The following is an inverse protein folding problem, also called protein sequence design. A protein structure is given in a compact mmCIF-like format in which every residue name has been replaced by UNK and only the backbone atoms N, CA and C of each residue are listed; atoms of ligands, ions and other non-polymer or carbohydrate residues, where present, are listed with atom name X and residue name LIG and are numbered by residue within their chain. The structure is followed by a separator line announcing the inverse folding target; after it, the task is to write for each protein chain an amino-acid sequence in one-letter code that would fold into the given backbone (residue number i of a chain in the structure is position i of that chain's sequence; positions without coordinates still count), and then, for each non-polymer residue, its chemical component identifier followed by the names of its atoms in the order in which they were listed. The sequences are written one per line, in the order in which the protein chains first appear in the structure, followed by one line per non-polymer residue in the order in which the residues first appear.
data_IF_027086239864
#
_entry.id   IF_027086239864
#
_cell.length_a   1.000
_cell.length_b   1.000
_cell.length_c   1.000
_cell.angle_alpha   90.00
_cell.angle_beta   90.00
_cell.angle_gamma   90.00
#
_symmetry.space_group_name_H-M   'P 1'
#
loop_
_entity.id
_entity.type
_entity.pdbx_description
1 polymer ?
#
# COMPACT_ATOMS: atom_id res chain seq x y z
N UNK A 1 -18.55 -27.07 -34.35
CA UNK A 1 -17.88 -25.83 -34.08
C UNK A 1 -18.35 -24.67 -33.31
N UNK A 2 -18.12 -23.81 -32.70
CA UNK A 2 -18.14 -23.18 -31.68
C UNK A 2 -18.61 -21.72 -31.92
N UNK A 3 -19.55 -21.22 -32.65
CA UNK A 3 -20.01 -20.08 -32.88
C UNK A 3 -19.23 -19.09 -32.21
N UNK A 4 -18.21 -18.40 -33.08
CA UNK A 4 -17.59 -17.06 -32.67
C UNK A 4 -18.34 -16.16 -32.36
N UNK A 5 -18.56 -15.22 -31.18
CA UNK A 5 -19.81 -14.14 -30.74
C UNK A 5 -18.98 -13.26 -32.05
N UNK A 6 -19.42 -13.03 -33.08
CA UNK A 6 -19.14 -11.70 -33.76
C UNK A 6 -19.39 -10.05 -33.46
N UNK A 7 -19.66 -10.28 -31.86
CA UNK A 7 -19.60 -8.90 -31.55
C UNK A 7 -18.26 -8.68 -30.90
N UNK A 8 -17.35 -7.73 -30.92
CA UNK A 8 -16.16 -6.58 -30.20
C UNK A 8 -17.09 -6.68 -29.18
N UNK A 9 -15.75 -6.94 -27.60
CA UNK A 9 -16.24 -6.59 -26.09
C UNK A 9 -16.39 -5.47 -26.19
N UNK A 10 -17.68 -4.61 -25.99
CA UNK A 10 -17.98 -3.24 -25.10
C UNK A 10 -16.66 -2.09 -24.95
N UNK A 11 -15.71 -2.52 -24.24
CA UNK A 11 -14.26 -1.61 -24.01
C UNK A 11 -13.46 -1.67 -25.18
N UNK A 12 -13.37 -2.47 -26.71
CA UNK A 12 -12.90 -2.18 -28.12
C UNK A 12 -13.24 -1.21 -28.35
N UNK A 13 -13.65 0.01 -28.23
CA UNK A 13 -14.30 0.91 -28.49
C UNK A 13 -14.17 2.37 -27.67
N UNK A 14 -12.76 2.65 -27.34
CA UNK A 14 -12.43 3.68 -27.68
C UNK A 14 -10.79 3.69 -27.57
N UNK A 15 -10.08 4.51 -28.34
CA UNK A 15 -9.02 4.60 -28.61
C UNK A 15 -7.69 3.61 -28.23
N UNK A 16 -7.55 3.29 -29.32
CA UNK A 16 -6.09 1.83 -30.03
C UNK A 16 -4.68 3.00 -29.61
N UNK A 17 -4.68 3.70 -29.19
CA UNK A 17 -3.63 4.17 -28.69
C UNK A 17 -3.21 5.34 -27.20
N UNK A 18 -2.38 4.67 -26.38
CA UNK A 18 -2.91 5.67 -24.66
C UNK A 18 -2.43 6.84 -25.34
N UNK A 19 -3.14 7.71 -24.32
CA UNK A 19 -2.89 9.42 -24.38
C UNK A 19 -1.44 9.35 -24.79
N UNK A 20 -1.07 10.69 -25.53
CA UNK A 20 0.52 10.98 -25.50
C UNK A 20 1.16 11.55 -24.06
N UNK A 21 1.95 11.08 -23.93
CA UNK A 21 2.64 11.69 -22.35
C UNK A 21 2.59 12.99 -22.01
N UNK A 22 1.79 13.66 -20.77
CA UNK A 22 1.56 15.29 -20.30
C UNK A 22 2.91 15.83 -20.77
N UNK A 23 2.63 17.00 -21.50
CA UNK A 23 3.83 17.97 -21.00
C UNK A 23 4.22 18.29 -19.66
N UNK A 24 5.45 18.21 -19.25
CA UNK A 24 5.92 18.08 -17.91
C UNK A 24 6.46 17.48 -16.96
N UNK A 25 5.63 16.15 -17.52
CA UNK A 25 6.14 14.63 -16.94
C UNK A 25 7.51 14.54 -16.67
N UNK A 26 8.15 15.35 -15.75
CA UNK A 26 9.31 15.35 -15.58
C UNK A 26 10.35 13.52 -15.62
N UNK A 27 9.71 12.31 -15.29
CA UNK A 27 10.19 11.46 -15.59
C UNK A 27 9.22 10.27 -16.16
N UNK A 28 8.20 10.67 -17.33
CA UNK A 28 7.38 9.76 -18.11
C UNK A 28 6.45 8.40 -17.06
N UNK A 29 6.34 8.86 -15.62
CA UNK A 29 5.97 7.89 -14.62
C UNK A 29 4.47 7.99 -15.12
N UNK A 30 3.80 8.83 -15.13
CA UNK A 30 2.37 8.93 -15.63
C UNK A 30 2.15 8.15 -16.72
N UNK A 31 2.79 8.26 -17.65
CA UNK A 31 2.62 7.87 -19.16
C UNK A 31 3.27 6.16 -19.38
N UNK A 32 4.02 5.73 -18.58
CA UNK A 32 4.54 4.50 -17.77
C UNK A 32 3.19 3.89 -16.97
N UNK A 33 2.42 4.43 -16.22
CA UNK A 33 1.71 3.94 -15.34
C UNK A 33 0.45 3.74 -16.72
N UNK A 34 -0.14 4.43 -17.28
CA UNK A 34 -1.15 4.78 -18.56
C UNK A 34 -0.44 3.33 -18.51
N UNK A 35 0.47 2.83 -19.06
CA UNK A 35 0.55 1.84 -19.90
C UNK A 35 0.64 0.72 -19.54
N UNK A 36 0.60 0.43 -18.21
CA UNK A 36 0.92 -0.58 -17.27
C UNK A 36 -0.55 -1.40 -17.01
N UNK A 37 -1.34 0.24 -16.92
CA UNK A 37 -2.78 0.21 -16.57
C UNK A 37 -3.60 -0.36 -17.67
N UNK A 38 -3.12 0.34 -18.84
CA UNK A 38 -4.38 -0.45 -20.09
C UNK A 38 -4.27 -2.10 -19.97
N UNK A 39 -3.14 -2.57 -19.40
CA UNK A 39 -2.77 -3.99 -20.09
C UNK A 39 -2.70 -4.80 -19.27
N UNK A 40 -3.24 -3.96 -17.93
CA UNK A 40 -3.42 -4.94 -16.61
C UNK A 40 -5.23 -5.70 -17.22
N UNK A 41 -5.52 -6.83 -16.60
CA UNK A 41 -7.07 -7.26 -16.34
C UNK A 41 -8.04 -6.12 -15.60
N UNK A 42 -9.37 -6.16 -16.33
CA UNK A 42 -10.74 -5.60 -16.47
C UNK A 42 -10.47 -5.18 -14.75
N UNK A 43 -10.92 -6.36 -13.83
CA UNK A 43 -10.86 -6.34 -12.96
C UNK A 43 -9.73 -5.45 -11.46
N UNK A 44 -8.68 -5.71 -12.09
CA UNK A 44 -7.58 -5.04 -11.61
C UNK A 44 -7.72 -3.43 -12.21
N UNK A 45 -8.05 -3.03 -13.18
CA UNK A 45 -8.26 -1.89 -13.94
C UNK A 45 -9.38 -0.62 -12.75
N UNK A 46 -10.60 -1.86 -12.94
CA UNK A 46 -11.46 -1.10 -11.99
C UNK A 46 -10.80 -0.93 -10.39
N UNK A 47 -10.91 -1.91 -10.04
CA UNK A 47 -10.54 -1.57 -8.32
C UNK A 47 -9.12 -0.17 -8.52
N UNK A 48 -8.11 -0.32 -9.44
CA UNK A 48 -7.53 0.86 -9.78
C UNK A 48 -8.76 2.42 -8.99
N UNK A 49 -9.32 2.09 -10.67
CA UNK A 49 -10.41 3.57 -10.58
C UNK A 49 -11.31 3.74 -8.91
N UNK A 50 -11.74 2.63 -8.51
CA UNK A 50 -12.05 2.40 -7.40
C UNK A 50 -10.83 2.93 -5.99
N UNK A 51 -10.06 2.70 -6.34
CA UNK A 51 -9.48 3.36 -5.20
C UNK A 51 -8.43 4.76 -5.56
N UNK A 52 -8.70 5.35 -6.07
CA UNK A 52 -8.29 6.79 -6.91
C UNK A 52 -9.80 7.23 -6.03
N UNK A 53 -10.97 6.91 -6.17
CA UNK A 53 -11.88 7.66 -5.70
C UNK A 53 -12.47 7.10 -4.81
N UNK A 54 -11.79 6.50 -3.69
CA UNK A 54 -11.95 5.81 -2.17
C UNK A 54 -10.81 6.58 -1.32
N UNK A 55 -9.88 7.01 -2.07
CA UNK A 55 -8.54 7.40 -0.98
C UNK A 55 -9.16 8.44 -0.07
N UNK A 56 -9.23 8.29 1.41
CA UNK A 56 -9.33 9.00 2.71
C UNK A 56 -8.58 10.33 2.41
N UNK A 57 -7.02 10.46 2.03
CA UNK A 57 -6.30 11.77 2.88
C UNK A 57 -7.09 13.06 1.57
N UNK A 58 -7.24 13.88 1.46
CA UNK A 58 -7.43 14.66 0.98
C UNK A 58 -7.13 15.06 -0.86
N UNK A 59 -7.46 14.76 -1.77
CA UNK A 59 -6.52 14.92 -3.04
C UNK A 59 -7.69 15.10 -4.33
N UNK A 60 -6.98 15.70 -5.40
CA UNK A 60 -8.17 16.50 -6.09
C UNK A 60 -8.90 15.98 -7.25
N UNK A 61 -9.25 14.42 -6.94
CA UNK A 61 -10.42 13.44 -7.40
C UNK A 61 -10.67 12.72 -6.48
N UNK A 62 -10.95 13.31 -4.99
CA UNK A 62 -11.17 12.31 -4.23
C UNK A 62 -13.02 12.67 -4.15
N UNK A 63 -13.54 11.24 -3.74
CA UNK A 63 -14.85 10.70 -4.09
C UNK A 63 -15.42 11.28 -5.60
N UNK A 64 -14.63 11.45 -6.42
CA UNK A 64 -14.63 11.79 -8.01
C UNK A 64 -14.85 10.44 -9.00
N UNK A 65 -15.61 9.55 -9.81
CA UNK A 65 -15.27 8.98 -11.00
C UNK A 65 -14.12 9.07 -11.65
N UNK A 66 -13.11 8.73 -11.40
CA UNK A 66 -11.86 8.59 -12.41
C UNK A 66 -12.21 8.06 -13.71
N UNK A 67 -12.48 9.04 -14.66
CA UNK A 67 -12.31 7.80 -16.04
C UNK A 67 -11.38 7.39 -16.80
N UNK A 68 -11.44 6.27 -17.10
CA UNK A 68 -10.18 5.81 -18.11
C UNK A 68 -9.46 6.87 -18.98
N UNK A 69 -10.12 7.74 -19.42
CA UNK A 69 -9.77 8.73 -20.76
C UNK A 69 -8.57 9.93 -19.72
N UNK A 70 -8.73 9.60 -18.26
CA UNK A 70 -8.37 11.06 -17.35
C UNK A 70 -7.17 9.98 -16.25
N UNK A 71 -7.25 9.03 -16.68
CA UNK A 71 -6.34 7.98 -15.31
C UNK A 71 -4.67 8.35 -15.54
N UNK A 72 -4.06 8.93 -16.38
CA UNK A 72 -2.82 9.40 -16.72
C UNK A 72 -2.71 10.59 -15.66
N UNK A 73 -3.80 11.57 -15.69
CA UNK A 73 -3.72 13.23 -15.37
C UNK A 73 -4.09 12.89 -13.78
N UNK A 74 -5.17 11.84 -13.49
CA UNK A 74 -5.36 11.52 -12.12
C UNK A 74 -4.08 11.33 -11.30
N UNK A 75 -3.12 9.77 -12.09
CA UNK A 75 -2.24 9.89 -11.11
C UNK A 75 -1.32 10.53 -11.43
N UNK A 76 -1.13 11.47 -12.45
CA UNK A 76 0.07 12.75 -12.32
C UNK A 76 -0.38 13.80 -11.02
N UNK A 77 -1.79 14.25 -10.93
CA UNK A 77 -2.34 15.08 -9.65
C UNK A 77 -2.36 13.76 -7.96
N UNK A 78 -2.26 12.83 -8.43
CA UNK A 78 -1.89 11.63 -7.20
C UNK A 78 -0.93 11.92 -6.11
N UNK A 79 -1.36 12.27 -4.53
CA UNK A 79 -0.15 12.19 -4.13
C UNK A 79 0.43 10.71 -4.15
N UNK A 80 1.87 10.88 -3.19
CA UNK A 80 2.75 9.76 -3.78
C UNK A 80 2.45 8.52 -2.68
N UNK A 81 1.92 8.50 -1.43
CA UNK A 81 1.29 7.30 -1.30
C UNK A 81 0.06 6.47 -2.08
N UNK A 82 -1.09 7.72 -2.76
CA UNK A 82 -1.98 6.88 -3.61
C UNK A 82 -1.08 6.31 -5.10
N UNK A 83 0.02 7.07 -5.06
CA UNK A 83 0.63 6.65 -6.52
C UNK A 83 1.37 5.07 -6.01
N UNK A 84 1.58 4.96 -4.75
CA UNK A 84 2.15 3.76 -4.29
C UNK A 84 1.36 2.85 -4.46
N UNK A 85 0.30 2.99 -4.05
CA UNK A 85 -0.83 2.01 -3.37
C UNK A 85 -1.42 1.27 -5.17
N UNK A 86 -1.66 2.21 -5.85
CA UNK A 86 -1.62 2.12 -7.41
C UNK A 86 -0.85 1.21 -8.45
N UNK A 87 0.12 1.71 -8.10
CA UNK A 87 1.73 1.02 -8.48
C UNK A 87 1.32 0.08 -8.25
N UNK A 88 1.73 -0.68 -6.86
CA UNK A 88 1.41 -1.97 -6.11
C UNK A 88 0.44 -2.81 -6.53
N UNK A 89 -0.75 -2.10 -6.86
CA UNK A 89 -1.85 -3.32 -7.31
C UNK A 89 -1.73 -3.81 -8.75
N UNK A 90 -0.60 -2.97 -9.88
CA UNK A 90 -0.30 -3.23 -11.15
C UNK A 90 0.68 -4.06 -11.10
N UNK A 91 1.24 -4.00 -10.21
CA UNK A 91 3.01 -4.37 -10.20
C UNK A 91 2.43 -6.21 -9.90
N UNK A 92 1.65 -6.17 -8.76
CA UNK A 92 1.59 -7.41 -8.13
C UNK A 92 -0.04 -8.16 -8.92
N UNK A 93 -0.63 -7.34 -9.90
CA UNK A 93 -1.85 -7.87 -10.46
C UNK A 93 -2.76 -8.30 -9.56
N UNK A 94 -3.42 -7.81 -8.59
CA UNK A 94 -3.62 -7.97 -7.33
C UNK A 94 -5.36 -6.69 -7.48
N UNK A 95 -6.46 -7.73 -7.63
CA UNK A 95 -7.67 -6.99 -7.52
C UNK A 95 -7.99 -5.90 -5.58
N UNK A 96 -8.04 -4.77 -5.26
CA UNK A 96 -8.18 -4.28 -4.52
C UNK A 96 -8.59 -3.14 -4.38
N UNK A 97 -9.62 -2.80 -3.38
CA UNK A 97 -9.83 -1.66 -3.55
C UNK A 97 -9.14 -0.78 -1.78
N UNK A 98 -7.83 0.44 -1.82
CA UNK A 98 -7.55 0.40 -0.87
C UNK A 98 -8.17 1.93 -0.46
N UNK A 99 -8.26 1.89 0.54
CA UNK A 99 -8.28 3.78 0.89
C UNK A 99 -7.39 4.52 1.34
N UNK A 100 -6.39 3.70 1.90
CA UNK A 100 -4.62 4.68 2.56
C UNK A 100 -3.76 3.80 2.08
N UNK A 101 -2.41 4.51 2.36
CA UNK A 101 -1.30 3.71 2.49
C UNK A 101 -1.22 2.38 3.43
N UNK A 102 -1.89 2.77 4.26
CA UNK A 102 -1.66 1.67 5.36
C UNK A 102 -2.43 0.39 5.10
N UNK A 103 -3.73 0.30 4.47
CA UNK A 103 -4.12 -0.98 3.59
C UNK A 103 -2.75 -1.62 2.66
N UNK A 104 -2.41 -0.63 1.66
CA UNK A 104 -1.23 -1.37 0.58
C UNK A 104 -0.46 -2.42 1.43
N UNK A 105 0.63 -1.09 2.65
CA UNK A 105 1.45 -1.84 3.60
C UNK A 105 0.75 -3.50 4.17
N UNK A 106 -0.69 -3.22 4.58
CA UNK A 106 -0.51 -4.60 4.67
C UNK A 106 -0.93 -5.71 4.00
N UNK A 107 -1.39 -5.56 2.53
CA UNK A 107 -1.46 -6.29 1.39
C UNK A 107 0.19 -6.57 1.26
N UNK A 108 0.91 -5.63 1.17
CA UNK A 108 2.33 -6.47 1.15
C UNK A 108 3.07 -7.11 1.78
N UNK A 109 2.58 -7.27 3.35
CA UNK A 109 2.85 -7.54 4.67
C UNK A 109 2.89 -9.26 4.26
N UNK A 110 1.62 -9.31 4.04
CA UNK A 110 0.75 -10.96 3.92
C UNK A 110 1.11 -11.24 2.69
N UNK A 111 1.53 -10.29 1.47
CA UNK A 111 2.35 -10.71 0.54
C UNK A 111 3.78 -11.88 0.53
N UNK A 112 4.35 -11.00 1.18
CA UNK A 112 5.80 -11.11 1.48
C UNK A 112 5.89 -12.47 2.64
N UNK A 113 4.79 -12.52 3.56
CA UNK A 113 4.96 -13.48 4.45
C UNK A 113 4.08 -14.63 3.36
N UNK A 114 3.23 -14.90 2.73
CA UNK A 114 2.94 -15.71 1.94
C UNK A 114 4.13 -16.33 0.90
N UNK A 115 4.76 -15.44 0.47
CA UNK A 115 5.83 -15.89 -0.15
C UNK A 115 7.41 -15.90 0.19
N UNK A 116 7.24 -16.15 2.50
CA UNK A 116 8.34 -16.53 2.44
C UNK A 116 9.19 -16.20 2.47
N UNK A 117 9.40 -14.71 2.60
CA UNK A 117 10.27 -13.36 2.50
C UNK A 117 10.24 -12.41 3.38
N UNK A 118 9.39 -12.53 4.40
CA UNK A 118 8.96 -11.50 5.27
C UNK A 118 10.46 -11.58 6.41
N UNK A 119 10.54 -10.58 6.96
CA UNK A 119 11.74 -10.76 8.03
C UNK A 119 10.88 -10.07 9.14
N UNK A 120 11.00 -10.60 10.12
CA UNK A 120 10.17 -9.86 11.26
C UNK A 120 11.40 -8.62 12.07
N UNK A 121 12.56 -9.02 12.06
CA UNK A 121 13.69 -8.29 12.43
C UNK A 121 14.42 -8.12 11.39
N UNK A 122 14.72 -6.81 10.85
CA UNK A 122 15.33 -6.53 10.34
C UNK A 122 17.41 -5.94 10.64
N UNK A 123 18.33 -6.80 9.74
CA UNK A 123 19.01 -6.55 10.14
C UNK A 123 19.61 -4.64 10.53
N UNK A 124 20.67 -4.41 11.39
CA UNK A 124 20.59 -2.89 11.54
C UNK A 124 20.79 -2.22 10.78
N UNK A 125 21.84 -2.41 9.44
CA UNK A 125 21.54 -1.30 8.26
C UNK A 125 20.51 -1.11 7.38
N UNK A 126 19.46 -2.27 7.42
CA UNK A 126 17.98 -2.69 6.72
C UNK A 126 17.15 -1.44 7.80
N UNK A 127 17.28 -1.37 8.68
CA UNK A 127 16.50 -1.00 9.91
C UNK A 127 16.49 0.55 9.74
N UNK A 128 18.04 1.21 9.69
CA UNK A 128 18.25 2.26 9.72
C UNK A 128 17.84 2.70 8.13
N UNK A 129 18.13 2.07 6.96
CA UNK A 129 17.98 2.69 5.80
C UNK A 129 16.05 3.15 5.84
N UNK A 130 15.49 1.56 6.24
CA UNK A 130 14.06 1.89 6.23
C UNK A 130 13.92 3.31 7.02
N UNK A 131 14.17 3.46 8.43
CA UNK A 131 13.84 5.05 9.20
C UNK A 131 14.04 5.69 8.64
N UNK A 132 15.30 5.96 8.12
CA UNK A 132 15.70 7.13 7.44
C UNK A 132 15.16 7.81 5.95
N UNK A 133 13.88 6.78 5.42
CA UNK A 133 13.20 6.63 4.58
C UNK A 133 11.90 6.80 5.06
N UNK A 134 11.77 6.86 5.96
CA UNK A 134 10.58 7.00 6.54
C UNK A 134 9.64 8.30 6.94
N UNK A 135 8.66 8.66 7.31
CA UNK A 135 8.36 10.14 7.21
C UNK A 135 8.09 10.39 8.75
N UNK A 136 8.38 11.95 9.00
CA UNK A 136 8.88 12.31 10.34
C UNK A 136 8.27 11.51 11.46
N UNK A 137 6.47 11.73 10.89
CA UNK A 137 5.43 10.88 12.03
C UNK A 137 5.95 9.18 12.18
N UNK A 138 6.41 9.23 11.76
CA UNK A 138 6.42 7.61 11.58
C UNK A 138 8.07 7.13 12.52
N UNK A 139 9.27 8.04 11.75
CA UNK A 139 10.37 7.85 12.62
C UNK A 139 10.69 8.50 13.96
N UNK A 140 9.77 9.72 14.50
CA UNK A 140 8.82 9.89 15.72
C UNK A 140 8.85 8.88 16.93
N UNK A 141 7.24 8.11 15.97
CA UNK A 141 6.96 7.13 16.61
C UNK A 141 7.53 5.53 16.64
N UNK A 142 7.97 5.67 15.96
CA UNK A 142 9.39 4.35 16.38
C UNK A 142 10.19 5.00 17.25
N UNK A 143 10.56 5.87 17.51
CA UNK A 143 11.40 6.28 18.63
C UNK A 143 10.88 6.64 20.09
N UNK A 144 9.69 6.70 20.03
CA UNK A 144 8.99 6.84 20.98
C UNK A 144 8.30 5.34 21.43
N UNK A 145 8.34 4.15 20.52
CA UNK A 145 8.13 3.11 20.87
C UNK A 145 8.93 2.73 21.62
N UNK A 146 10.39 3.04 21.43
CA UNK A 146 11.75 2.49 22.17
C UNK A 146 11.26 2.91 23.80
N UNK A 147 11.15 3.96 24.19
CA UNK A 147 10.19 4.83 25.62
C UNK A 147 8.76 3.84 26.10
N UNK A 148 8.12 4.18 25.11
CA UNK A 148 6.75 3.27 25.95
C UNK A 148 6.80 1.94 25.77
N UNK A 149 7.87 1.33 25.34
CA UNK A 149 8.57 0.03 25.59
C UNK A 149 8.80 -0.32 26.99
N UNK A 150 9.94 0.61 27.12
CA UNK A 150 10.88 0.47 28.51
C UNK A 150 10.13 0.56 29.51
N UNK A 151 9.02 1.78 29.60
CA UNK A 151 7.93 2.34 30.16
C UNK A 151 7.34 1.38 30.71
N UNK A 152 6.54 0.08 30.35
CA UNK A 152 6.06 -0.55 30.21
C UNK A 152 5.98 -1.69 30.88
N UNK A 153 7.42 -2.64 29.85
CA UNK A 153 7.96 -3.97 30.20
C UNK A 153 8.98 -3.90 31.03
N UNK A 154 10.00 -2.48 31.35
CA UNK A 154 11.15 -2.59 32.46
C UNK A 154 10.70 -1.85 33.46
N UNK A 155 9.51 -1.15 33.29
CA UNK A 155 8.76 0.10 34.20
C UNK A 155 9.70 0.84 34.61
N UNK A 156 11.24 1.39 33.70
CA UNK A 156 12.13 2.39 33.68
C UNK A 156 11.47 3.60 32.50
N UNK A 157 11.91 4.76 33.02
CA UNK A 157 11.60 5.89 32.14
C UNK A 157 12.91 5.99 31.66
N UNK A 158 13.43 6.40 30.42
CA UNK A 158 14.08 6.46 29.22
C UNK A 158 13.77 7.94 29.00
N UNK A 159 14.74 8.54 28.50
CA UNK A 159 14.71 9.83 27.35
C UNK A 159 14.20 8.94 25.71
N UNK A 160 13.75 9.81 25.39
CA UNK A 160 13.22 9.65 23.75
C UNK A 160 14.85 9.60 23.39
N UNK A 161 15.38 8.68 22.62
CA UNK A 161 16.71 8.39 21.78
C UNK A 161 16.59 9.03 20.40
N UNK A 162 17.66 10.21 20.41
CA UNK A 162 18.19 10.91 19.19
C UNK A 162 18.64 9.93 18.17
N UNK A 163 17.98 10.33 16.87
CA UNK A 163 18.81 9.10 15.49
C UNK A 163 20.53 8.70 16.41
N UNK A 164 20.94 9.84 16.44
CA UNK A 164 22.54 9.14 16.75
C UNK A 164 22.57 7.96 17.61
N UNK A 165 21.45 8.11 18.39
CA UNK A 165 21.94 6.80 19.54
C UNK A 165 21.29 5.40 18.86
N UNK A 166 20.34 5.87 17.82
CA UNK A 166 19.61 4.86 17.33
C UNK A 166 19.66 3.16 17.22
N UNK A 167 21.13 3.70 16.50
CA UNK A 167 21.55 2.03 16.16
C UNK A 167 22.25 1.33 17.20
N UNK A 168 22.48 2.09 18.39
CA UNK A 168 23.22 1.55 19.81
C UNK A 168 21.92 1.12 20.33
N UNK A 169 20.88 1.41 20.67
CA UNK A 169 19.70 0.87 21.13
C UNK A 169 18.90 0.31 20.41
N UNK A 170 19.00 -0.03 19.12
CA UNK A 170 18.35 -0.95 17.92
C UNK A 170 19.34 -2.24 18.85
N UNK A 171 20.31 -2.01 18.33
CA UNK A 171 21.48 -3.16 18.72
C UNK A 171 21.44 -4.03 19.75
N UNK A 172 21.18 -3.43 21.14
CA UNK A 172 20.99 -3.69 22.92
C UNK A 172 19.61 -4.06 23.08
N UNK A 173 18.43 -3.38 22.04
CA UNK A 173 17.16 -4.15 21.98
C UNK A 173 16.69 -5.33 22.43
N UNK A 174 15.85 -5.78 22.88
CA UNK A 174 15.29 -7.30 23.11
C UNK A 174 14.80 -7.61 21.63
N UNK A 175 14.68 -9.10 21.38
CA UNK A 175 14.09 -9.45 20.27
C UNK A 175 12.70 -8.53 19.46
N UNK A 176 12.06 -8.94 21.13
CA UNK A 176 10.26 -8.29 20.78
C UNK A 176 10.44 -6.79 20.79
N UNK A 177 11.05 -5.86 21.09
CA UNK A 177 11.42 -4.48 20.81
C UNK A 177 11.82 -4.47 19.64
N UNK A 178 12.92 -4.82 18.78
CA UNK A 178 13.49 -4.89 17.94
C UNK A 178 12.37 -5.49 16.61
N UNK A 179 11.73 -6.13 16.96
CA UNK A 179 9.96 -6.62 16.46
C UNK A 179 9.19 -5.63 16.12
N UNK A 180 8.96 -5.05 17.57
CA UNK A 180 8.21 -3.67 17.68
C UNK A 180 8.60 -2.19 16.76
N UNK A 181 9.69 -2.28 16.53
CA UNK A 181 10.45 -1.26 16.14
C UNK A 181 10.33 -1.73 14.19
N UNK A 182 10.71 -2.84 14.18
CA UNK A 182 10.46 -2.89 12.82
C UNK A 182 9.31 -2.95 12.16
N UNK A 183 8.16 -3.27 12.61
CA UNK A 183 6.92 -3.63 12.40
C UNK A 183 5.84 -1.95 12.41
N UNK A 184 6.79 -1.40 13.20
CA UNK A 184 6.28 0.24 13.58
C UNK A 184 6.61 0.96 11.94
N UNK A 185 7.94 0.70 11.59
CA UNK A 185 8.69 1.20 10.32
C UNK A 185 7.86 0.67 8.93
N UNK A 186 7.76 -0.85 8.85
CA UNK A 186 6.76 -1.91 7.94
C UNK A 186 5.03 -1.06 7.60
N UNK A 187 4.73 -1.01 8.69
CA UNK A 187 3.69 -0.56 8.92
C UNK A 187 3.30 0.93 8.59
N UNK A 188 4.31 1.83 8.82
CA UNK A 188 3.78 3.19 8.78
C UNK A 188 3.45 3.98 9.51
N UNK A 189 3.37 3.35 11.02
CA UNK A 189 3.00 3.66 12.22
C UNK A 189 3.08 5.11 12.92
N UNK A 190 1.99 6.16 12.83
CA UNK A 190 2.35 7.64 13.47
C UNK A 190 1.89 7.19 15.36
N UNK A 191 1.89 6.04 15.93
CA UNK A 191 1.64 6.19 16.71
C UNK A 191 2.38 4.65 17.90
N UNK A 192 2.89 5.13 18.68
CA UNK A 192 4.29 4.27 19.66
C UNK A 192 3.68 2.65 20.25
N UNK A 193 4.48 1.89 19.80
CA UNK A 193 3.49 0.30 20.43
C UNK A 193 4.39 0.11 21.85
N UNK A 194 3.76 -0.57 22.23
CA UNK A 194 4.39 -0.67 24.04
C UNK A 194 3.77 -2.12 24.50
N UNK A 195 3.49 -2.93 23.79
CA UNK A 195 2.87 -4.28 23.56
C UNK A 195 3.25 -4.97 23.12
N UNK A 196 3.71 -6.40 23.12
CA UNK A 196 3.56 -7.65 21.63
C UNK A 196 2.51 -8.07 21.26
N UNK A 197 1.01 -7.66 22.31
CA UNK A 197 0.00 -7.98 22.19
C UNK A 197 -0.66 -7.16 21.19
N UNK A 198 -0.56 -5.61 21.38
CA UNK A 198 -1.08 -4.93 20.20
C UNK A 198 -0.54 -5.01 18.70
N UNK A 199 1.05 -5.53 18.85
CA UNK A 199 1.44 -6.15 16.66
C UNK A 199 0.33 -7.52 16.81
N UNK A 200 0.36 -8.28 17.51
CA UNK A 200 -0.36 -9.66 17.55
C UNK A 200 -2.01 -9.31 16.94
N UNK A 201 -2.46 -8.46 18.25
CA UNK A 201 -4.22 -7.40 17.41
C UNK A 201 -4.29 -7.07 16.56
N UNK A 202 -2.87 -6.19 15.98
CA UNK A 202 -3.07 -5.14 14.37
C UNK A 202 -2.74 -6.79 13.20
N UNK A 203 -1.95 -7.37 13.66
CA UNK A 203 -1.60 -8.56 12.55
C UNK A 203 -2.79 -8.98 12.32
N UNK A 204 -3.25 -9.62 13.21
CA UNK A 204 -4.73 -10.49 13.18
C UNK A 204 -6.10 -9.85 12.84
N UNK A 205 -6.56 -8.28 13.02
CA UNK A 205 -7.30 -7.46 12.42
C UNK A 205 -7.16 -7.06 10.77
N UNK A 206 -5.44 -7.26 10.57
CA UNK A 206 -5.60 -6.48 9.34
C UNK A 206 -5.51 -8.15 8.04
N UNK A 207 -5.39 -9.19 8.66
CA UNK A 207 -5.09 -10.30 7.98
C UNK A 207 -6.73 -10.53 7.57
N UNK A 208 -7.68 -10.48 8.66
CA UNK A 208 -8.90 -10.49 8.21
C UNK A 208 -9.39 -9.31 7.45
N UNK A 209 -9.05 -8.54 7.11
CA UNK A 209 -9.24 -7.29 6.36
C UNK A 209 -8.51 -7.82 5.00
N UNK A 210 -7.74 -7.75 4.86
CA UNK A 210 -6.93 -8.82 3.57
C UNK A 210 -7.98 -9.75 3.12
N UNK A 211 -7.95 -10.97 4.08
CA UNK A 211 -8.71 -12.32 3.17
C UNK A 211 -10.36 -11.51 3.11
N UNK A 212 -10.87 -10.51 3.53
CA UNK A 212 -12.30 -9.87 3.33
C UNK A 212 -12.23 -9.34 2.27
N UNK A 213 -11.33 -8.32 1.80
CA UNK A 213 -10.95 -7.98 0.75
C UNK A 213 -11.04 -9.28 -0.40
N UNK A 214 -9.65 -10.29 -0.52
CA UNK A 214 -9.62 -11.18 -1.42
C UNK A 214 -11.32 -11.81 -1.53
N UNK A 215 -12.27 -11.88 -0.54
CA UNK A 215 -13.49 -12.66 -0.71
C UNK A 215 -14.70 -12.07 -1.57
N UNK A 216 -14.04 -10.32 -1.94
CA UNK A 216 -15.04 -10.05 -2.26
C UNK A 216 -14.43 -9.98 -4.16
N UNK A 217 -13.48 -10.22 -4.23
CA UNK A 217 -13.30 -10.02 -5.80
C UNK A 217 -14.25 -10.96 -7.04
N UNK A 218 -14.66 -11.84 -6.64
CA UNK A 218 -15.48 -13.26 -7.15
C UNK A 218 -16.78 -11.99 -7.73
N UNK A 219 -17.51 -11.36 -6.36
CA UNK A 219 -18.64 -10.86 -6.58
C UNK A 219 -18.37 -9.84 -7.46
N UNK A 220 -16.84 -9.07 -7.33
CA UNK A 220 -17.08 -8.09 -8.42
C UNK A 220 -16.80 -8.27 -9.92
N UNK A 221 -15.60 -9.75 -9.48
CA UNK A 221 -16.11 -10.09 -11.51
C UNK A 221 -17.22 -9.82 -11.93
N UNK A 222 -17.92 -10.89 -11.43
CA UNK A 222 -19.65 -11.65 -11.83
C UNK A 222 -20.22 -10.32 -12.15
N UNK A 223 -20.34 -9.32 -10.79
CA UNK A 223 -21.19 -7.70 -11.06
C UNK A 223 -21.09 -7.14 -12.24
N UNK A 224 -19.35 -6.89 -12.55
CA UNK A 224 -18.62 -6.21 -13.74
C UNK A 224 -18.95 -7.33 -14.78
N UNK A 225 -18.73 -8.34 -15.28
CA UNK A 225 -19.22 -9.34 -16.42
C UNK A 225 -21.00 -8.72 -15.93
N UNK A 226 -21.76 -9.00 -15.98
CA UNK A 226 -23.24 -9.27 -15.59
C UNK A 226 -23.73 -7.50 -16.09
N UNK A 227 -22.98 -6.30 -15.49
CA UNK A 227 -23.15 -4.95 -16.25
C UNK A 227 -22.84 -4.82 -17.52
N UNK A 228 -21.99 -5.73 -18.09
CA UNK A 228 -21.49 -5.31 -19.57
C UNK A 228 -19.90 -4.27 -19.16
N UNK A 229 -19.40 -4.43 -17.83
CA UNK A 229 -18.46 -4.14 -17.50
C UNK A 229 -17.10 -4.48 -17.90
N UNK A 230 -17.17 -5.56 -18.37
CA UNK A 230 -16.06 -6.68 -19.53
C UNK A 230 -16.47 -8.00 -19.56
#
# INVERSE_FOLDING_TARGET
MPQVSERPPPYSHERLSPPPPLQGDVDHRAWAFQLTFENAREIVRWSVLQTFSAWIDNWVYKGRNVCKSDVQEAYHAAPEALKQAVDWQLKWDTPVVMFCDITRRWHEHVRRKEAGTHEEILPLRKFEHEFDAASPDVQYATLLTVVAWASYNDRVRIKTPGRDSLAQVYEAASPSLKAALCFSLEMGLDLPIQRTQNIEDKKALMHEIVERNRSQVPQWDMQGKAAGLW
#
